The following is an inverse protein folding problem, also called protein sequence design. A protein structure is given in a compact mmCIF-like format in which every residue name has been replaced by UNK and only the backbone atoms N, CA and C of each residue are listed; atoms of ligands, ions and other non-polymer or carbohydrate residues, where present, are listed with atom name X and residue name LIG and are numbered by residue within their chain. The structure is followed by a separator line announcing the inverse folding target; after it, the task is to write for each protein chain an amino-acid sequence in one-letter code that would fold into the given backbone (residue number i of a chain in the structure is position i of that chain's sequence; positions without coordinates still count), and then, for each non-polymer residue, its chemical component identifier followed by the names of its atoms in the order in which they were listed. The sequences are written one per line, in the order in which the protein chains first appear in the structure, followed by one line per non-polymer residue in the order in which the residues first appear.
data_IF_354115544367
#
_entry.id   IF_354115544367
#
_cell.length_a   1.000
_cell.length_b   1.000
_cell.length_c   1.000
_cell.angle_alpha   90.00
_cell.angle_beta   90.00
_cell.angle_gamma   90.00
#
_symmetry.space_group_name_H-M   'P 1'
#
loop_
_entity.id
_entity.type
_entity.pdbx_description
1 polymer ?
#
# COMPACT_ATOMS: atom_id res chain seq x y z
N UNK A 1 -47.51 78.70 60.93
CA UNK A 1 -46.04 78.35 61.33
C UNK A 1 -45.21 77.35 61.27
N UNK A 2 -44.24 77.13 60.72
CA UNK A 2 -43.28 76.27 60.36
C UNK A 2 -42.63 75.48 61.45
N UNK A 3 -42.42 74.41 61.90
CA UNK A 3 -41.75 73.38 62.59
C UNK A 3 -40.21 73.83 62.34
N UNK A 4 -39.63 74.71 63.17
CA UNK A 4 -38.11 74.77 63.32
C UNK A 4 -37.59 73.67 63.51
N UNK A 5 -37.20 72.44 63.19
CA UNK A 5 -36.40 71.38 63.05
C UNK A 5 -35.27 71.30 64.42
N UNK A 6 -35.09 71.26 64.92
CA UNK A 6 -33.49 71.22 65.92
C UNK A 6 -32.67 70.71 65.40
N UNK A 7 -31.33 71.49 65.90
CA UNK A 7 -30.42 70.73 65.02
C UNK A 7 -29.71 69.70 65.47
N UNK A 8 -29.49 68.70 65.39
CA UNK A 8 -28.80 67.50 65.92
C UNK A 8 -27.25 67.39 65.50
N UNK A 9 -26.25 67.43 66.07
CA UNK A 9 -25.11 67.50 66.06
C UNK A 9 -24.69 65.91 65.42
N UNK A 10 -23.94 66.18 64.08
CA UNK A 10 -23.12 65.10 63.60
C UNK A 10 -22.12 65.61 63.32
N UNK A 11 -21.78 64.04 63.71
CA UNK A 11 -19.88 64.16 64.11
C UNK A 11 -18.56 64.24 62.41
N UNK A 12 -17.87 64.56 62.75
CA UNK A 12 -17.17 65.36 61.42
C UNK A 12 -16.79 63.86 60.15
N UNK A 13 -16.75 63.00 60.92
CA UNK A 13 -16.86 61.91 59.86
C UNK A 13 -18.37 61.95 59.12
N UNK A 14 -19.64 62.41 59.44
CA UNK A 14 -20.73 61.93 58.75
C UNK A 14 -20.99 63.51 57.84
N UNK A 15 -19.89 64.53 58.30
CA UNK A 15 -20.10 65.65 57.80
C UNK A 15 -18.85 65.77 55.93
N UNK A 16 -19.83 64.95 55.41
CA UNK A 16 -19.32 64.99 53.98
C UNK A 16 -19.44 66.06 53.27
N UNK A 17 -18.59 67.35 53.48
CA UNK A 17 -19.26 68.14 52.19
C UNK A 17 -19.45 68.27 50.97
N UNK A 18 -20.04 68.86 50.42
CA UNK A 18 -20.85 68.50 49.26
C UNK A 18 -20.08 68.33 48.15
N UNK A 19 -18.63 68.96 48.07
CA UNK A 19 -17.40 69.11 47.27
C UNK A 19 -16.65 68.35 47.21
N UNK A 20 -17.03 67.05 48.76
CA UNK A 20 -16.40 65.80 49.06
C UNK A 20 -16.60 64.58 47.61
N UNK A 21 -18.16 64.82 48.46
CA UNK A 21 -18.97 63.77 47.14
C UNK A 21 -19.27 63.94 45.92
N UNK A 22 -18.86 65.18 44.98
CA UNK A 22 -18.52 66.03 43.97
C UNK A 22 -17.32 65.39 43.96
N UNK A 23 -16.16 65.12 44.11
CA UNK A 23 -14.95 64.97 43.91
C UNK A 23 -14.66 63.55 43.51
N UNK A 24 -15.47 62.59 44.71
CA UNK A 24 -15.15 61.16 44.28
C UNK A 24 -16.34 60.58 43.27
N UNK A 25 -17.62 61.54 42.80
CA UNK A 25 -17.88 61.11 42.00
C UNK A 25 -17.58 60.99 41.10
N UNK A 26 -17.29 62.38 40.53
CA UNK A 26 -16.29 62.66 39.55
C UNK A 26 -15.11 61.88 39.22
N UNK A 27 -14.18 60.87 40.48
CA UNK A 27 -13.10 59.93 39.94
C UNK A 27 -13.46 59.12 39.57
N UNK A 28 -15.01 58.64 39.94
CA UNK A 28 -15.34 57.51 39.65
C UNK A 28 -16.29 57.11 38.60
N UNK A 29 -16.79 58.49 37.84
CA UNK A 29 -16.99 58.25 36.79
C UNK A 29 -15.75 58.55 35.79
N UNK A 30 -14.63 59.35 36.06
CA UNK A 30 -13.35 58.84 35.38
C UNK A 30 -13.01 57.58 34.99
N UNK A 31 -12.64 56.67 36.43
CA UNK A 31 -12.86 55.71 36.73
C UNK A 31 -13.59 54.55 35.56
N UNK A 32 -14.43 54.55 35.40
CA UNK A 32 -15.85 53.90 34.87
C UNK A 32 -15.26 54.34 33.23
N UNK A 33 -15.47 55.39 32.84
CA UNK A 33 -15.23 55.49 31.65
C UNK A 33 -13.18 54.99 31.11
N UNK A 34 -12.67 54.91 31.92
CA UNK A 34 -11.30 54.38 31.71
C UNK A 34 -11.60 52.99 31.81
N UNK A 35 -12.46 52.33 32.56
CA UNK A 35 -12.97 50.77 32.88
C UNK A 35 -13.25 50.87 30.99
N UNK A 36 -14.11 51.42 30.52
CA UNK A 36 -15.19 51.13 29.29
C UNK A 36 -14.36 50.99 27.92
N UNK A 37 -13.29 52.24 27.71
CA UNK A 37 -12.48 52.45 26.67
C UNK A 37 -11.03 51.08 26.87
N UNK A 38 -10.70 51.00 28.31
CA UNK A 38 -10.10 49.56 28.24
C UNK A 38 -10.46 48.15 27.69
N UNK A 39 -12.19 48.16 28.15
CA UNK A 39 -12.90 46.79 27.07
C UNK A 39 -13.41 47.02 25.75
N UNK A 40 -13.15 48.12 25.17
CA UNK A 40 -13.22 48.57 24.11
C UNK A 40 -12.41 48.28 23.40
N UNK A 41 -10.72 48.76 23.91
CA UNK A 41 -9.39 48.28 23.28
C UNK A 41 -9.48 46.94 23.04
N UNK A 42 -9.47 46.49 24.33
CA UNK A 42 -9.45 44.93 24.33
C UNK A 42 -10.38 44.28 23.42
N UNK A 43 -11.42 44.37 23.00
CA UNK A 43 -12.59 43.83 21.96
C UNK A 43 -11.99 44.64 20.68
N UNK A 44 -11.57 45.45 20.58
CA UNK A 44 -10.64 45.84 19.01
C UNK A 44 -9.54 45.39 18.90
N UNK A 45 -8.53 44.99 19.72
CA UNK A 45 -7.56 43.91 19.84
C UNK A 45 -7.71 42.47 19.67
N UNK A 46 -9.01 42.06 20.03
CA UNK A 46 -9.40 40.72 19.99
C UNK A 46 -10.14 40.28 18.49
N UNK A 47 -10.62 41.12 18.21
CA UNK A 47 -10.90 41.01 17.06
C UNK A 47 -9.58 41.49 15.60
N UNK A 48 -8.71 42.15 16.12
CA UNK A 48 -7.40 42.02 15.34
C UNK A 48 -6.63 40.82 15.19
N UNK A 49 -6.33 40.45 16.18
CA UNK A 49 -5.95 38.80 16.72
C UNK A 49 -6.87 37.61 15.73
N UNK A 50 -7.65 38.10 15.81
CA UNK A 50 -8.95 36.66 14.74
C UNK A 50 -8.50 36.79 13.43
N UNK A 51 -8.68 38.19 12.94
CA UNK A 51 -8.40 38.28 11.70
C UNK A 51 -7.00 38.20 11.28
N UNK A 52 -6.13 38.24 11.76
CA UNK A 52 -4.40 37.39 11.60
C UNK A 52 -4.29 36.37 11.65
N UNK A 53 -5.23 35.76 12.54
CA UNK A 53 -5.14 34.38 12.71
C UNK A 53 -6.15 33.49 11.44
N UNK A 54 -6.97 34.32 10.57
CA UNK A 54 -7.86 33.96 9.36
C UNK A 54 -7.02 34.25 8.53
N UNK A 55 -6.52 34.81 8.80
CA UNK A 55 -5.44 35.54 7.30
C UNK A 55 -4.15 34.14 7.42
N UNK A 56 -3.82 34.43 8.31
CA UNK A 56 -2.69 33.32 8.17
C UNK A 56 -2.77 31.39 7.75
N UNK A 57 -4.74 31.66 8.58
CA UNK A 57 -4.99 30.19 8.04
C UNK A 57 -5.26 30.34 6.66
N UNK A 58 -5.51 31.14 6.04
CA UNK A 58 -6.00 31.55 4.36
C UNK A 58 -4.77 30.93 3.40
N UNK A 59 -4.14 31.91 3.66
CA UNK A 59 -2.58 31.83 3.61
C UNK A 59 -1.66 30.49 3.92
N UNK A 60 -1.95 30.08 4.24
CA UNK A 60 -1.24 28.65 5.29
C UNK A 60 -2.12 27.34 3.99
N UNK A 61 -3.60 27.63 3.46
CA UNK A 61 -4.22 26.57 2.65
C UNK A 61 -3.74 26.67 1.37
N UNK A 62 -4.03 28.27 1.31
CA UNK A 62 -3.43 28.38 -0.25
C UNK A 62 -2.17 27.99 -0.99
N UNK A 63 -0.65 27.57 0.31
CA UNK A 63 0.45 27.46 0.17
C UNK A 63 0.51 25.89 0.08
N UNK A 64 -0.35 24.95 0.91
CA UNK A 64 -0.29 23.60 1.02
C UNK A 64 -1.29 23.05 -0.65
N UNK A 65 -0.51 22.61 -1.04
CA UNK A 65 -0.82 21.64 -2.79
C UNK A 65 -1.71 20.98 -2.30
N UNK A 66 -3.09 20.57 -3.32
CA UNK A 66 -4.52 20.11 -3.14
C UNK A 66 -3.84 18.35 -2.78
N UNK A 67 -2.80 17.90 -1.97
CA UNK A 67 -3.51 16.18 -1.33
C UNK A 67 -2.64 16.40 -0.06
N UNK A 68 -4.23 16.17 0.71
CA UNK A 68 -4.34 15.55 1.96
C UNK A 68 -5.58 16.16 2.47
N UNK A 69 -6.46 15.56 1.63
CA UNK A 69 -8.02 14.81 2.03
C UNK A 69 -7.94 14.12 3.62
N UNK A 70 -7.26 14.50 4.56
CA UNK A 70 -7.50 13.99 6.25
C UNK A 70 -7.81 14.88 6.90
N UNK A 71 -7.99 15.93 7.08
CA UNK A 71 -8.82 16.88 7.88
C UNK A 71 -9.99 17.50 7.80
N UNK A 72 -10.38 17.25 6.42
CA UNK A 72 -12.16 17.18 6.02
C UNK A 72 -12.75 16.37 6.68
N UNK A 73 -12.74 16.01 7.86
CA UNK A 73 -13.22 14.98 8.82
C UNK A 73 -14.18 16.03 9.17
N UNK A 74 -15.80 16.62 8.33
CA UNK A 74 -16.71 17.22 8.74
C UNK A 74 -17.27 16.60 10.01
N UNK A 75 -17.45 17.18 10.91
CA UNK A 75 -18.10 17.19 11.78
C UNK A 75 -19.58 16.51 11.34
N UNK A 76 -19.65 14.99 11.90
CA UNK A 76 -20.95 14.03 11.23
C UNK A 76 -21.86 14.65 11.50
N UNK A 77 -22.63 15.12 10.32
CA UNK A 77 -23.93 15.88 10.79
C UNK A 77 -24.53 15.36 11.24
N UNK A 78 -25.36 15.41 12.47
CA UNK A 78 -26.12 15.08 13.74
C UNK A 78 -27.75 15.56 13.45
N UNK A 79 -27.66 15.50 12.32
CA UNK A 79 -29.35 15.97 11.72
C UNK A 79 -29.80 14.68 11.51
N UNK A 80 -30.19 13.93 11.88
CA UNK A 80 -30.95 12.77 11.99
C UNK A 80 -32.14 12.51 11.26
N UNK A 81 -33.02 14.03 11.61
CA UNK A 81 -34.05 14.37 10.69
C UNK A 81 -34.33 14.26 8.98
N UNK A 82 -33.15 15.08 8.50
CA UNK A 82 -33.20 15.49 6.74
C UNK A 82 -32.84 14.20 5.95
N UNK A 83 -32.62 12.88 6.37
CA UNK A 83 -31.83 12.13 5.43
C UNK A 83 -32.38 10.57 5.98
N UNK A 84 -33.49 10.34 6.67
CA UNK A 84 -33.87 9.30 6.70
C UNK A 84 -34.55 8.28 5.77
N UNK A 85 -34.83 8.78 4.21
CA UNK A 85 -35.54 8.02 3.73
C UNK A 85 -34.61 7.88 2.72
N UNK A 86 -33.11 8.69 2.15
CA UNK A 86 -32.16 8.18 1.82
C UNK A 86 -31.32 7.10 2.68
N UNK A 87 -31.31 7.18 3.93
CA UNK A 87 -30.29 6.20 4.87
C UNK A 87 -31.14 5.11 4.48
N UNK A 88 -32.40 4.88 5.02
CA UNK A 88 -33.70 3.79 4.54
C UNK A 88 -33.21 3.12 3.33
N UNK A 89 -33.07 4.14 1.93
CA UNK A 89 -32.62 2.99 0.70
C UNK A 89 -31.05 2.61 0.90
N UNK A 90 -30.49 3.17 1.55
CA UNK A 90 -28.75 2.67 1.43
C UNK A 90 -28.76 1.66 2.51
N UNK A 91 -29.45 1.56 3.78
CA UNK A 91 -29.67 0.47 4.33
C UNK A 91 -30.27 -0.74 3.35
N UNK A 92 -31.11 -0.57 2.76
CA UNK A 92 -32.12 -1.93 1.81
C UNK A 92 -30.86 -1.89 0.51
N UNK A 93 -30.03 -1.16 0.42
CA UNK A 93 -28.90 -1.41 -0.54
C UNK A 93 -27.71 -2.06 -0.34
N UNK A 94 -27.53 -1.77 1.61
CA UNK A 94 -26.58 -2.46 1.95
C UNK A 94 -27.41 -4.12 2.13
N UNK A 95 -28.72 -4.28 2.56
CA UNK A 95 -28.88 -5.77 3.03
C UNK A 95 -29.47 -6.33 1.55
N UNK A 96 -29.83 -5.86 0.26
CA UNK A 96 -29.65 -6.38 -0.74
C UNK A 96 -28.67 -7.06 -1.05
N UNK A 97 -27.24 -6.40 -0.82
CA UNK A 97 -25.86 -7.05 -0.98
C UNK A 97 -25.48 -7.69 -0.39
N UNK A 98 -25.59 -7.85 0.53
CA UNK A 98 -25.95 -9.10 1.87
C UNK A 98 -26.83 -10.00 0.99
N UNK A 99 -27.81 -10.04 0.94
CA UNK A 99 -29.16 -11.16 0.18
C UNK A 99 -28.19 -11.48 -1.47
N UNK A 100 -27.47 -10.69 -2.13
CA UNK A 100 -26.86 -11.13 -3.71
C UNK A 100 -25.42 -11.50 -3.25
N UNK A 101 -24.57 -11.34 -2.10
CA UNK A 101 -23.25 -12.00 -2.11
C UNK A 101 -24.09 -13.72 -1.29
N UNK A 102 -25.09 -14.10 -0.23
CA UNK A 102 -25.05 -15.01 -0.18
C UNK A 102 -25.75 -15.80 -1.25
N UNK A 103 -26.28 -15.51 -2.09
CA UNK A 103 -26.49 -15.89 -3.01
C UNK A 103 -25.88 -16.46 -4.23
N UNK A 104 -24.85 -15.15 -4.98
CA UNK A 104 -24.14 -15.76 -5.46
C UNK A 104 -22.88 -16.88 -4.97
N UNK A 105 -22.48 -16.79 -4.18
CA UNK A 105 -21.98 -17.65 -3.49
C UNK A 105 -22.65 -19.85 -2.93
N UNK A 106 -23.57 -19.10 -3.28
CA UNK A 106 -24.52 -20.45 -3.90
C UNK A 106 -24.30 -20.83 -4.87
N UNK A 107 -24.51 -19.78 -6.15
CA UNK A 107 -24.69 -20.09 -7.67
C UNK A 107 -23.05 -20.37 -7.88
N UNK A 108 -22.30 -20.02 -7.01
CA UNK A 108 -20.43 -19.94 -7.65
C UNK A 108 -20.33 -21.82 -7.24
N UNK A 109 -21.45 -21.96 -6.05
CA UNK A 109 -20.75 -23.37 -6.02
C UNK A 109 -21.35 -24.74 -6.36
N UNK A 110 -22.81 -24.28 -6.95
CA UNK A 110 -23.45 -24.94 -7.96
C UNK A 110 -22.39 -24.78 -9.39
N UNK A 111 -22.02 -23.55 -9.97
CA UNK A 111 -21.35 -24.20 -10.94
C UNK A 111 -19.92 -24.64 -11.01
N UNK A 112 -19.44 -24.88 -9.69
CA UNK A 112 -17.98 -25.39 -9.72
C UNK A 112 -18.09 -26.97 -9.64
N UNK A 113 -19.56 -26.88 -8.95
CA UNK A 113 -19.88 -28.48 -8.88
C UNK A 113 -20.08 -29.54 -10.94
N UNK A 114 -21.08 -27.92 -11.40
CA UNK A 114 -21.48 -28.72 -12.44
C UNK A 114 -20.33 -28.62 -13.52
N UNK A 115 -19.44 -27.98 -12.83
CA UNK A 115 -18.36 -27.96 -14.34
C UNK A 115 -17.51 -28.95 -13.91
N UNK A 116 -17.13 -29.64 -12.33
CA UNK A 116 -16.50 -30.64 -12.04
C UNK A 116 -17.05 -31.97 -12.68
N UNK A 117 -18.37 -32.11 -12.81
CA UNK A 117 -19.65 -32.76 -13.61
C UNK A 117 -19.20 -32.98 -14.68
N UNK A 118 -19.40 -32.28 -15.51
CA UNK A 118 -18.96 -31.87 -17.34
C UNK A 118 -17.66 -32.48 -17.48
N UNK A 119 -16.21 -31.84 -17.00
CA UNK A 119 -15.30 -32.16 -16.69
C UNK A 119 -14.78 -33.63 -16.24
N UNK A 120 -15.74 -34.36 -15.62
CA UNK A 120 -15.57 -35.73 -15.38
C UNK A 120 -15.93 -36.67 -16.43
N UNK A 121 -17.25 -36.01 -17.14
CA UNK A 121 -17.79 -36.50 -18.23
C UNK A 121 -17.11 -36.30 -19.54
N UNK A 122 -15.92 -35.41 -19.80
CA UNK A 122 -15.74 -35.33 -20.85
C UNK A 122 -13.91 -36.05 -21.24
N UNK A 123 -14.14 -36.58 -22.62
CA UNK A 123 -12.93 -37.13 -23.04
C UNK A 123 -11.25 -36.46 -22.38
N UNK A 124 -10.41 -37.13 -22.65
CA UNK A 124 -9.24 -37.00 -22.60
C UNK A 124 -8.50 -35.73 -23.19
N UNK A 125 -8.85 -35.80 -24.53
CA UNK A 125 -8.73 -35.03 -25.48
C UNK A 125 -9.45 -33.21 -25.41
N UNK A 126 -10.75 -33.54 -25.26
CA UNK A 126 -11.80 -32.58 -24.93
C UNK A 126 -11.16 -31.95 -23.63
N UNK A 127 -10.75 -32.63 -22.51
CA UNK A 127 -10.05 -32.12 -21.60
C UNK A 127 -8.72 -31.18 -21.74
N UNK A 128 -7.87 -31.61 -22.76
CA UNK A 128 -6.64 -30.87 -22.81
C UNK A 128 -7.35 -29.37 -23.84
N UNK A 129 -7.82 -29.90 -24.74
CA UNK A 129 -8.49 -28.64 -25.26
C UNK A 129 -9.21 -27.67 -24.73
N UNK A 130 -9.70 -27.72 -23.80
CA UNK A 130 -10.29 -26.40 -22.67
C UNK A 130 -9.68 -26.68 -21.45
N UNK A 131 -8.62 -26.98 -21.31
CA UNK A 131 -7.47 -26.52 -20.78
C UNK A 131 -6.63 -25.80 -20.78
N UNK A 132 -6.50 -26.02 -22.45
CA UNK A 132 -5.79 -25.19 -23.05
C UNK A 132 -6.60 -23.48 -23.53
N UNK A 133 -7.62 -23.84 -23.39
CA UNK A 133 -8.44 -22.73 -23.54
C UNK A 133 -8.96 -21.68 -22.00
N UNK A 134 -8.45 -22.71 -21.28
CA UNK A 134 -8.68 -21.87 -19.84
C UNK A 134 -7.37 -21.12 -19.62
N UNK A 135 -6.27 -21.59 -20.16
CA UNK A 135 -4.90 -20.89 -19.81
C UNK A 135 -4.53 -19.76 -20.97
N UNK A 136 -5.17 -19.58 -22.14
CA UNK A 136 -5.33 -18.28 -22.75
C UNK A 136 -6.15 -17.63 -22.23
N UNK A 137 -7.01 -17.66 -21.46
CA UNK A 137 -8.04 -16.63 -20.64
C UNK A 137 -7.50 -16.08 -19.64
N UNK A 138 -6.69 -16.72 -19.10
CA UNK A 138 -5.70 -16.53 -17.56
C UNK A 138 -4.49 -15.00 -17.74
N UNK A 139 -4.20 -14.15 -17.04
CA UNK A 139 -3.76 -13.39 -17.29
C UNK A 139 -2.22 -14.25 -17.80
N UNK A 140 -1.35 -13.86 -19.00
CA UNK A 140 -0.33 -14.06 -18.72
C UNK A 140 1.12 -13.22 -18.12
N UNK A 141 1.87 -14.33 -17.28
CA UNK A 141 2.83 -14.10 -16.73
C UNK A 141 4.07 -13.05 -17.51
N UNK A 142 4.88 -12.12 -17.12
CA UNK A 142 6.01 -11.80 -18.27
C UNK A 142 7.12 -13.42 -18.43
N UNK A 143 7.31 -12.86 -19.60
CA UNK A 143 8.30 -14.07 -20.15
C UNK A 143 9.80 -14.12 -18.60
N UNK A 144 9.51 -15.23 -18.01
CA UNK A 144 10.75 -15.47 -17.33
C UNK A 144 11.91 -15.54 -18.16
N UNK A 145 13.05 -14.46 -17.86
CA UNK A 145 14.41 -14.90 -18.33
C UNK A 145 15.24 -15.73 -18.05
N UNK A 146 16.19 -16.17 -18.68
CA UNK A 146 16.80 -16.95 -18.41
C UNK A 146 18.25 -16.89 -17.47
N UNK A 147 18.24 -17.48 -16.22
CA UNK A 147 19.10 -17.48 -15.06
C UNK A 147 20.40 -16.75 -15.34
N UNK A 148 20.88 -15.98 -14.53
CA UNK A 148 22.20 -16.22 -14.83
C UNK A 148 23.52 -16.75 -13.93
N UNK A 149 24.49 -17.16 -14.55
CA UNK A 149 25.15 -18.45 -13.59
C UNK A 149 25.46 -17.79 -11.83
N UNK A 150 25.29 -18.69 -11.26
CA UNK A 150 25.30 -18.31 -9.69
C UNK A 150 24.09 -17.64 -9.26
N UNK A 151 23.00 -17.21 -9.91
CA UNK A 151 21.85 -15.91 -9.63
C UNK A 151 21.15 -16.74 -7.87
N UNK A 152 20.27 -15.85 -7.11
CA UNK A 152 19.76 -16.50 -6.63
C UNK A 152 18.30 -16.83 -7.08
N UNK A 153 18.23 -17.79 -6.95
CA UNK A 153 16.50 -18.20 -7.36
C UNK A 153 15.55 -17.65 -5.88
N UNK A 154 14.81 -16.95 -6.45
CA UNK A 154 13.76 -16.12 -5.37
C UNK A 154 11.80 -16.51 -5.78
N UNK A 155 11.49 -17.51 -4.60
CA UNK A 155 10.16 -18.01 -4.80
C UNK A 155 9.28 -16.67 -4.31
N UNK A 156 8.27 -16.76 -5.28
CA UNK A 156 7.26 -15.36 -5.38
C UNK A 156 6.49 -15.51 -3.77
N UNK A 157 6.67 -16.67 -2.83
CA UNK A 157 5.45 -17.01 -1.92
C UNK A 157 4.39 -17.91 -2.69
N UNK A 158 3.49 -18.21 -0.90
CA UNK A 158 2.54 -18.57 -0.96
C UNK A 158 1.14 -18.03 -0.81
N UNK A 159 1.42 -16.96 0.04
CA UNK A 159 0.69 -15.50 0.09
C UNK A 159 0.33 -14.82 -1.04
N UNK A 160 -1.20 -14.56 -1.48
CA UNK A 160 -2.08 -13.51 -2.24
C UNK A 160 -1.82 -14.27 -3.75
N UNK A 161 -1.24 -15.50 -3.93
CA UNK A 161 -1.69 -16.57 -5.04
C UNK A 161 -3.04 -16.40 -6.02
N UNK A 162 -4.31 -16.08 -5.39
CA UNK A 162 -5.19 -15.53 -6.07
C UNK A 162 -5.60 -14.44 -6.65
N UNK A 163 -4.78 -13.25 -6.12
CA UNK A 163 -4.90 -12.31 -6.99
C UNK A 163 -3.92 -12.14 -7.91
N UNK A 164 -3.04 -13.04 -7.89
CA UNK A 164 -2.05 -13.63 -9.12
C UNK A 164 -2.54 -14.32 -10.54
N UNK A 165 -3.51 -14.89 -10.02
CA UNK A 165 -4.74 -15.88 -11.07
C UNK A 165 -5.28 -15.22 -11.79
N UNK A 166 -6.10 -13.82 -10.64
CA UNK A 166 -6.94 -12.87 -11.12
C UNK A 166 -6.11 -11.94 -11.97
N UNK A 167 -4.67 -11.61 -11.73
CA UNK A 167 -4.54 -10.54 -12.78
C UNK A 167 -4.74 -9.22 -12.07
N UNK A 168 -5.12 -9.07 -10.49
CA UNK A 168 -5.95 -8.01 -9.94
C UNK A 168 -4.89 -6.85 -9.76
N UNK A 169 -3.68 -7.11 -9.60
CA UNK A 169 -2.16 -6.73 -9.25
C UNK A 169 -1.41 -7.24 -10.58
N UNK A 170 -0.82 -6.08 -11.16
CA UNK A 170 -0.01 -6.37 -11.92
C UNK A 170 1.46 -6.71 -11.29
N UNK A 171 1.93 -6.35 -10.23
CA UNK A 171 3.09 -6.36 -9.47
C UNK A 171 3.50 -7.86 -9.55
N UNK A 172 2.49 -8.74 -9.46
CA UNK A 172 1.89 -10.33 -9.16
C UNK A 172 2.26 -10.86 -11.16
N UNK A 173 2.19 -10.34 -11.89
CA UNK A 173 2.91 -10.74 -12.75
C UNK A 173 3.98 -10.51 -13.79
N UNK A 174 4.74 -9.68 -12.47
CA UNK A 174 6.37 -9.30 -13.13
C UNK A 174 7.08 -10.66 -12.83
N UNK A 175 8.46 -10.68 -13.72
CA UNK A 175 8.94 -11.56 -13.63
C UNK A 175 10.00 -11.79 -12.19
N UNK A 176 9.97 -12.40 -11.28
CA UNK A 176 10.70 -12.39 -9.74
C UNK A 176 11.98 -13.11 -10.38
N UNK A 177 12.23 -13.46 -11.45
CA UNK A 177 14.13 -14.12 -11.42
C UNK A 177 14.46 -13.25 -12.52
N UNK A 178 14.13 -11.70 -12.35
CA UNK A 178 15.33 -10.95 -12.86
C UNK A 178 16.48 -10.65 -11.96
N UNK A 179 17.87 -10.79 -12.61
CA UNK A 179 19.52 -10.58 -11.53
C UNK A 179 18.94 -9.38 -11.21
N UNK A 180 19.46 -9.32 -9.72
CA UNK A 180 19.38 -8.39 -9.26
C UNK A 180 20.82 -7.39 -9.69
N UNK A 181 21.19 -6.08 -9.05
CA UNK A 181 22.40 -5.37 -9.53
C UNK A 181 23.37 -5.71 -9.13
N UNK A 182 23.73 -6.25 -7.99
CA UNK A 182 25.13 -7.48 -7.67
C UNK A 182 25.21 -8.48 -8.68
N UNK A 183 24.18 -9.06 -9.09
CA UNK A 183 24.47 -10.44 -10.09
C UNK A 183 23.93 -10.47 -11.58
N UNK A 184 24.19 -9.19 -11.79
CA UNK A 184 24.07 -8.59 -13.30
C UNK A 184 25.53 -8.96 -14.03
N UNK A 185 26.31 -9.08 -13.37
CA UNK A 185 28.02 -9.29 -14.22
C UNK A 185 27.88 -10.73 -13.83
N UNK A 186 28.74 -11.46 -15.43
CA UNK A 186 28.88 -12.42 -15.76
C UNK A 186 30.04 -13.21 -14.47
N UNK A 187 29.85 -14.32 -13.76
CA UNK A 187 30.31 -14.70 -12.21
C UNK A 187 32.06 -15.26 -12.56
N UNK A 188 31.10 -16.00 -14.19
CA UNK A 188 32.04 -17.12 -14.87
C UNK A 188 33.42 -16.76 -14.75
N UNK A 189 34.00 -15.24 -15.20
CA UNK A 189 35.33 -14.36 -15.50
C UNK A 189 35.76 -14.84 -14.21
N UNK A 190 34.82 -15.01 -13.15
CA UNK A 190 35.57 -14.39 -11.51
C UNK A 190 36.68 -15.61 -11.30
N UNK A 191 37.47 -15.10 -10.57
CA UNK A 191 38.39 -16.20 -10.01
C UNK A 191 37.69 -17.49 -8.83
N UNK A 192 38.20 -18.47 -9.07
CA UNK A 192 36.92 -19.49 -8.51
C UNK A 192 36.42 -19.38 -6.31
N UNK A 193 37.22 -18.66 -5.92
CA UNK A 193 37.32 -17.92 -4.59
C UNK A 193 35.89 -17.14 -4.66
N UNK A 194 35.39 -16.47 -5.58
CA UNK A 194 34.30 -15.31 -5.73
C UNK A 194 33.48 -15.79 -6.53
N UNK A 195 34.03 -16.98 -7.15
CA UNK A 195 32.20 -17.47 -7.75
C UNK A 195 31.31 -18.24 -6.90
N UNK A 196 30.57 -17.00 -6.23
CA UNK A 196 29.72 -17.52 -5.04
C UNK A 196 28.31 -17.32 -5.09
N UNK A 197 27.44 -17.56 -4.76
CA UNK A 197 26.06 -16.41 -4.78
C UNK A 197 25.95 -15.35 -3.91
N UNK A 198 24.96 -14.44 -4.56
CA UNK A 198 24.47 -13.42 -3.71
C UNK A 198 25.11 -13.40 -2.13
N UNK A 199 25.56 -12.27 -1.86
CA UNK A 199 25.75 -12.40 -0.14
C UNK A 199 26.70 -13.48 0.53
N UNK A 200 27.13 -14.22 -0.15
CA UNK A 200 28.26 -15.51 0.66
C UNK A 200 29.61 -14.72 0.62
N UNK A 201 29.89 -14.30 0.18
CA UNK A 201 31.14 -13.98 -0.01
C UNK A 201 31.59 -13.37 1.33
N UNK A 202 33.10 -13.89 2.00
CA UNK A 202 33.35 -13.86 3.33
C UNK A 202 32.50 -14.29 4.30
N UNK A 203 31.69 -15.11 4.27
CA UNK A 203 30.43 -15.50 4.98
C UNK A 203 31.75 -17.44 5.32
N UNK A 204 31.34 -17.21 6.99
CA UNK A 204 31.51 -18.74 7.45
C UNK A 204 30.54 -20.00 7.19
N UNK A 205 31.06 -21.32 6.92
CA UNK A 205 29.94 -22.36 6.74
C UNK A 205 29.64 -22.06 5.46
N UNK A 206 31.01 -21.90 4.51
CA UNK A 206 30.29 -22.23 3.07
C UNK A 206 30.42 -23.80 2.22
N UNK A 207 29.40 -24.68 1.80
CA UNK A 207 28.77 -25.27 1.29
C UNK A 207 29.94 -25.47 0.33
N UNK A 208 30.45 -26.64 0.58
CA UNK A 208 31.44 -27.76 -0.97
C UNK A 208 30.90 -27.54 -2.25
N UNK A 209 29.90 -28.03 -2.36
CA UNK A 209 29.27 -28.20 -3.62
C UNK A 209 28.64 -26.77 -3.67
N UNK A 210 29.03 -26.47 -5.41
CA UNK A 210 28.34 -24.95 -5.90
C UNK A 210 27.13 -25.45 -6.59
N UNK A 211 27.94 -25.86 -7.55
CA UNK A 211 26.59 -25.90 -8.50
C UNK A 211 26.73 -27.87 -9.56
N UNK A 212 25.82 -28.02 -10.31
CA UNK A 212 25.89 -29.71 -10.44
C UNK A 212 27.22 -30.04 -11.28
N UNK A 213 27.54 -29.10 -12.10
CA UNK A 213 28.62 -29.12 -13.13
C UNK A 213 30.12 -29.26 -12.52
N UNK A 214 30.11 -28.80 -11.12
CA UNK A 214 31.46 -28.69 -10.58
C UNK A 214 31.49 -29.91 -9.85
N UNK A 215 30.45 -30.36 -9.24
CA UNK A 215 30.37 -32.10 -8.99
C UNK A 215 30.49 -33.26 -9.78
N UNK A 216 30.49 -32.92 -11.06
CA UNK A 216 30.30 -33.71 -12.13
C UNK A 216 31.25 -34.14 -12.68
N UNK A 217 31.86 -35.54 -12.58
CA UNK A 217 32.46 -35.87 -12.48
C UNK A 217 33.08 -36.81 -13.64
N UNK A 218 32.28 -36.69 -14.87
CA UNK A 218 32.34 -37.28 -15.80
C UNK A 218 33.77 -37.02 -16.78
N UNK A 219 34.17 -37.92 -17.23
CA UNK A 219 34.95 -38.20 -18.05
C UNK A 219 35.03 -37.99 -19.37
N UNK A 220 35.00 -36.82 -20.10
CA UNK A 220 34.75 -36.51 -21.38
C UNK A 220 35.97 -37.08 -22.14
N UNK A 221 37.21 -37.81 -21.54
CA UNK A 221 37.95 -37.81 -22.73
C UNK A 221 38.62 -39.42 -22.69
N UNK A 222 37.60 -39.98 -22.12
CA UNK A 222 37.27 -41.87 -21.91
C UNK A 222 37.10 -42.11 -23.62
N UNK A 223 37.85 -43.36 -23.68
CA UNK A 223 37.16 -43.98 -25.30
C UNK A 223 35.76 -44.27 -25.57
N UNK A 224 35.23 -45.08 -24.16
CA UNK A 224 33.94 -44.68 -24.25
C UNK A 224 33.27 -43.94 -24.39
N UNK A 225 33.32 -42.92 -23.55
CA UNK A 225 32.29 -41.31 -23.84
C UNK A 225 32.85 -40.74 -25.67
N UNK A 226 33.67 -41.25 -26.19
CA UNK A 226 33.75 -40.89 -27.41
C UNK A 226 32.42 -40.68 -28.53
N UNK A 227 32.17 -39.89 -28.97
CA UNK A 227 30.64 -39.48 -29.49
C UNK A 227 30.57 -40.64 -30.97
N UNK A 228 29.24 -41.33 -30.07
CA UNK A 228 28.35 -41.72 -31.29
C UNK A 228 27.40 -40.72 -31.48
N UNK A 229 26.40 -40.98 -32.75
CA UNK A 229 26.00 -39.94 -32.93
C UNK A 229 24.74 -40.42 -31.65
N UNK A 230 24.14 -41.60 -31.28
CA UNK A 230 23.32 -41.81 -30.35
C UNK A 230 23.60 -41.69 -28.50
N UNK A 231 24.97 -41.24 -28.57
CA UNK A 231 25.32 -41.16 -27.23
C UNK A 231 25.41 -39.52 -27.29
N UNK A 232 25.96 -38.80 -28.54
CA UNK A 232 25.11 -37.41 -28.08
C UNK A 232 24.06 -36.67 -27.98
N UNK A 233 22.69 -37.46 -28.86
CA UNK A 233 21.44 -37.39 -28.81
C UNK A 233 20.80 -37.67 -26.93
N UNK A 234 21.56 -38.78 -26.64
CA UNK A 234 21.31 -39.28 -25.25
C UNK A 234 21.96 -37.64 -24.27
N UNK A 235 22.88 -37.46 -23.81
CA UNK A 235 23.77 -36.28 -23.06
C UNK A 235 23.28 -35.14 -23.74
N UNK A 236 22.56 -34.94 -24.58
CA UNK A 236 21.77 -33.62 -25.09
C UNK A 236 20.66 -33.44 -24.06
N UNK A 237 20.14 -34.97 -24.20
CA UNK A 237 18.86 -34.84 -23.38
C UNK A 237 19.12 -34.57 -21.66
N UNK A 238 20.24 -35.14 -21.70
CA UNK A 238 20.70 -35.42 -19.80
C UNK A 238 21.23 -34.07 -19.44
N UNK A 239 20.72 -33.30 -18.53
CA UNK A 239 20.43 -32.19 -17.39
C UNK A 239 21.74 -32.13 -16.69
N UNK A 240 22.56 -31.82 -17.00
CA UNK A 240 23.85 -31.67 -16.13
C UNK A 240 25.08 -32.25 -16.60
N UNK A 241 25.28 -32.75 -17.52
CA UNK A 241 26.65 -33.43 -18.19
C UNK A 241 27.71 -32.26 -18.77
N UNK A 242 28.79 -31.87 -18.03
CA UNK A 242 29.83 -31.06 -18.48
C UNK A 242 30.42 -31.38 -19.79
N UNK A 243 30.54 -29.87 -20.53
CA UNK A 243 31.07 -29.65 -22.12
C UNK A 243 30.02 -30.10 -23.06
N UNK A 244 28.86 -30.45 -22.59
CA UNK A 244 27.41 -30.37 -23.65
C UNK A 244 26.70 -29.71 -23.64
N UNK A 245 26.24 -28.72 -22.43
CA UNK A 245 25.66 -27.37 -22.01
C UNK A 245 26.53 -26.79 -21.59
N UNK A 246 26.87 -25.76 -22.51
CA UNK A 246 27.03 -24.05 -22.04
C UNK A 246 25.78 -23.68 -21.24
N UNK A 247 26.09 -23.19 -20.25
CA UNK A 247 24.74 -23.22 -19.08
C UNK A 247 23.94 -22.30 -19.44
N UNK A 248 23.52 -22.01 -20.76
CA UNK A 248 21.94 -21.39 -21.36
C UNK A 248 21.31 -22.62 -20.78
N UNK A 249 20.75 -22.30 -19.57
CA UNK A 249 19.74 -23.11 -18.57
C UNK A 249 18.90 -23.12 -19.47
N UNK A 250 18.09 -24.25 -19.95
CA UNK A 250 16.39 -24.13 -20.82
C UNK A 250 15.30 -23.44 -20.21
N UNK A 251 14.71 -22.56 -20.82
CA UNK A 251 13.78 -21.58 -21.09
C UNK A 251 12.60 -22.34 -20.52
N UNK A 252 11.84 -21.98 -19.29
CA UNK A 252 10.86 -22.40 -18.79
C UNK A 252 10.06 -22.96 -20.01
N UNK A 253 9.69 -24.54 -20.10
CA UNK A 253 8.68 -25.09 -21.05
C UNK A 253 7.10 -24.27 -20.62
N UNK A 254 6.96 -23.09 -21.39
CA UNK A 254 5.60 -22.67 -22.05
C UNK A 254 5.90 -23.17 -23.61
N UNK A 255 5.16 -24.45 -23.60
CA UNK A 255 5.14 -24.38 -25.14
C UNK A 255 4.41 -23.61 -26.21
N UNK A 256 5.20 -23.02 -27.18
CA UNK A 256 4.47 -23.19 -28.12
C UNK A 256 6.18 -22.53 -29.25
N UNK A 257 5.46 -23.70 -29.83
CA UNK A 257 6.72 -23.95 -31.15
C UNK A 257 5.92 -23.30 -32.22
N UNK A 258 5.83 -21.90 -32.58
CA UNK A 258 5.48 -21.31 -33.95
C UNK A 258 6.83 -21.54 -34.54
N UNK A 259 5.83 -22.42 -35.76
CA UNK A 259 6.65 -22.35 -37.40
C UNK A 259 6.58 -21.58 -37.85
N UNK A 260 7.68 -20.65 -38.00
CA UNK A 260 7.48 -19.75 -39.37
C UNK A 260 7.23 -20.82 -40.93
N UNK A 261 6.36 -20.30 -41.52
CA UNK A 261 6.68 -20.63 -43.19
C UNK A 261 6.88 -18.84 -43.33
#
# INVERSE_FOLDING_TARGET
RGIMMKPVFVSKTARETVLMKELIEQEEAEADKKKELYKLEKKADSKSLVIEKIQEEVDADAAKPEDDDRSDIELMDDDDEKNEAEEYEMWKIRELKRIKRDKEERVTRQKEIEFILKRRGMTDEERAADDKRLDEINPKRDEVKNFGFMQKYYHRGGFFQDKAVTGEEELYLRDYHEPLEEEKYDKSLLPQAMQLRRGQFGKKGQVKHSHLTSADTTDMTAAWAQSTKQIQRYQEKMAGASGVNSFDRPKGVGGITAKKT
#
